data_IF_681854443644
#
_entry.id   IF_681854443644
#
_cell.length_a   1.000
_cell.length_b   1.000
_cell.length_c   1.000
_cell.angle_alpha   90.00
_cell.angle_beta   90.00
_cell.angle_gamma   90.00
#
_symmetry.space_group_name_H-M   'P 1'
#
loop_
_entity.id
_entity.type
_entity.pdbx_description
1 polymer ?
#
# COMPACT_ATOMS: atom_id res chain seq x y z
N UNK A 1 -32.59 3.37 9.91
CA UNK A 1 -32.42 4.48 9.61
C UNK A 1 -30.58 4.51 9.55
N UNK A 2 -30.14 3.92 10.86
CA UNK A 2 -29.01 3.55 11.00
C UNK A 2 -28.03 3.19 10.47
N UNK A 3 -28.63 2.03 10.33
CA UNK A 3 -27.82 0.56 9.43
C UNK A 3 -27.27 0.92 8.79
N UNK A 4 -27.86 1.79 7.59
CA UNK A 4 -27.00 1.89 6.11
C UNK A 4 -26.07 2.60 6.01
N UNK A 5 -26.08 3.89 7.17
CA UNK A 5 -24.71 4.75 7.12
C UNK A 5 -23.37 4.15 7.10
N UNK A 6 -23.38 3.42 8.20
CA UNK A 6 -21.89 3.04 8.19
C UNK A 6 -21.49 1.94 6.84
N UNK A 7 -22.12 1.19 6.06
CA UNK A 7 -21.85 0.60 5.26
C UNK A 7 -21.78 1.69 3.59
N UNK A 8 -22.89 2.76 4.02
CA UNK A 8 -22.46 4.26 2.75
C UNK A 8 -21.30 4.81 3.15
N UNK A 9 -20.84 4.92 4.37
CA UNK A 9 -19.26 5.73 4.65
C UNK A 9 -18.52 5.05 4.26
N UNK A 10 -17.93 3.60 4.61
CA UNK A 10 -17.34 2.24 3.94
C UNK A 10 -16.67 2.64 2.71
N UNK A 11 -18.02 2.52 1.94
CA UNK A 11 -18.07 2.12 0.17
C UNK A 11 -17.35 4.05 0.02
N UNK A 12 -18.08 5.06 0.59
CA UNK A 12 -17.66 6.55 -0.20
C UNK A 12 -16.05 6.19 0.33
N UNK A 13 -15.59 5.88 1.39
CA UNK A 13 -13.92 6.19 1.84
C UNK A 13 -13.29 4.82 0.79
N UNK A 14 -13.52 3.59 0.72
CA UNK A 14 -13.13 2.74 0.00
C UNK A 14 -13.04 3.09 -1.69
N UNK A 15 -14.03 4.38 -2.52
CA UNK A 15 -14.28 4.72 -3.52
C UNK A 15 -12.99 5.57 -3.83
N UNK A 16 -13.00 6.25 -2.94
CA UNK A 16 -11.82 7.58 -2.61
C UNK A 16 -10.34 6.83 -2.70
N UNK A 17 -10.03 5.69 -1.65
CA UNK A 17 -8.48 5.01 -1.29
C UNK A 17 -8.47 4.20 -2.99
N UNK A 18 -9.60 3.48 -3.60
CA UNK A 18 -9.38 3.17 -4.49
C UNK A 18 -9.16 4.17 -5.97
N UNK A 19 -9.99 5.49 -6.09
CA UNK A 19 -9.36 6.18 -6.99
C UNK A 19 -7.45 6.69 -6.78
N UNK A 20 -7.23 7.00 -5.42
CA UNK A 20 -5.68 6.97 -5.34
C UNK A 20 -5.08 6.00 -5.66
N UNK A 21 -5.61 4.76 -5.45
CA UNK A 21 -4.96 3.35 -5.90
C UNK A 21 -4.02 2.91 -4.69
N UNK A 22 -4.41 3.47 -3.45
CA UNK A 22 -4.08 2.80 -2.24
C UNK A 22 -5.32 1.75 -1.68
N UNK A 23 -4.91 0.52 -1.36
CA UNK A 23 -5.66 -0.25 -0.38
C UNK A 23 -6.14 0.39 0.90
N UNK A 24 -6.96 1.38 1.20
CA UNK A 24 -7.65 1.96 2.19
C UNK A 24 -7.23 1.95 3.63
N UNK A 25 -6.72 0.51 4.23
CA UNK A 25 -6.93 0.27 5.50
C UNK A 25 -7.16 1.39 6.79
N UNK A 26 -6.70 2.52 6.50
CA UNK A 26 -6.86 3.80 8.16
C UNK A 26 -8.06 4.09 7.75
N UNK A 27 -8.94 4.23 6.59
CA UNK A 27 -10.16 4.93 6.62
C UNK A 27 -11.39 4.26 7.12
N UNK A 28 -11.44 3.07 7.05
CA UNK A 28 -12.39 2.17 7.42
C UNK A 28 -12.14 1.47 9.08
N UNK A 29 -10.98 1.26 9.44
CA UNK A 29 -10.73 1.10 10.51
C UNK A 29 -10.99 2.20 11.85
N UNK A 30 -11.37 3.41 11.14
CA UNK A 30 -11.60 4.27 11.99
C UNK A 30 -12.87 4.39 12.37
N UNK A 31 -14.24 3.97 11.01
CA UNK A 31 -14.94 3.86 11.25
C UNK A 31 -15.90 2.54 12.12
N UNK A 32 -15.03 1.73 11.97
CA UNK A 32 -15.11 0.75 13.11
C UNK A 32 -15.03 1.19 14.74
N UNK A 33 -13.63 1.73 14.58
CA UNK A 33 -13.42 2.18 16.19
C UNK A 33 -14.39 2.84 16.44
N UNK A 34 -15.51 4.21 15.35
CA UNK A 34 -16.02 4.85 16.40
C UNK A 34 -17.37 4.02 16.29
N UNK A 35 -17.97 2.53 15.64
CA UNK A 35 -19.00 2.13 15.89
C UNK A 35 -18.59 0.80 17.32
N UNK A 36 -17.06 0.93 17.76
CA UNK A 36 -17.05 0.08 18.99
C UNK A 36 -17.10 -1.41 18.63
N UNK A 37 -16.78 -1.61 17.40
CA UNK A 37 -16.49 -3.16 16.62
C UNK A 37 -15.72 -3.67 17.71
N UNK A 38 -15.93 -5.55 18.41
CA UNK A 38 -14.65 -6.09 18.62
C UNK A 38 -13.59 -6.05 17.45
N UNK A 39 -11.92 -5.96 18.30
CA UNK A 39 -10.93 -6.15 17.51
C UNK A 39 -10.70 -7.27 16.53
N UNK A 40 -11.57 -8.55 17.27
CA UNK A 40 -11.73 -9.81 16.06
C UNK A 40 -12.33 -9.68 14.69
N UNK A 41 -13.51 -8.94 15.18
CA UNK A 41 -14.40 -8.60 14.02
C UNK A 41 -13.80 -7.73 13.24
N UNK A 42 -13.17 -6.39 14.18
CA UNK A 42 -12.21 -5.41 13.21
C UNK A 42 -10.83 -5.99 12.04
N UNK A 43 -10.44 -7.02 12.46
CA UNK A 43 -9.14 -7.59 11.78
C UNK A 43 -10.07 -7.71 10.55
N UNK A 44 -10.68 -8.77 10.56
CA UNK A 44 -11.12 -10.05 9.84
C UNK A 44 -11.83 -9.20 8.57
N UNK A 45 -13.14 -7.99 8.83
CA UNK A 45 -13.20 -7.25 8.28
C UNK A 45 -12.34 -6.24 7.38
N UNK A 46 -11.35 -5.58 8.25
CA UNK A 46 -10.60 -4.77 7.46
C UNK A 46 -9.37 -5.69 6.21
N UNK A 47 -9.24 -6.86 7.09
CA UNK A 47 -8.52 -7.71 5.92
C UNK A 47 -9.52 -7.83 4.30
N UNK A 48 -10.65 -8.28 4.68
CA UNK A 48 -11.66 -8.72 3.62
C UNK A 48 -11.94 -7.59 2.44
N UNK A 49 -12.10 -6.35 2.92
CA UNK A 49 -12.02 -5.06 2.66
C UNK A 49 -10.73 -4.76 1.89
N UNK A 50 -9.41 -4.84 2.23
CA UNK A 50 -8.38 -4.53 1.47
C UNK A 50 -8.10 -5.37 0.25
N UNK A 51 -7.89 -6.64 0.85
CA UNK A 51 -8.40 -7.88 -0.15
C UNK A 51 -9.47 -7.08 -1.16
N UNK A 52 -10.28 -6.73 -1.15
CA UNK A 52 -11.60 -6.39 -2.27
C UNK A 52 -11.04 -5.07 -3.10
N UNK A 53 -10.67 -4.07 -2.38
CA UNK A 53 -10.45 -3.23 -2.99
C UNK A 53 -8.92 -2.99 -4.00
N UNK A 54 -7.67 -3.95 -3.36
CA UNK A 54 -6.97 -3.74 -3.82
C UNK A 54 -7.35 -5.26 -5.35
N UNK A 55 -8.08 -5.81 -5.00
CA UNK A 55 -8.39 -6.78 -6.54
C UNK A 55 -9.34 -5.99 -7.21
N UNK A 56 -10.12 -5.03 -6.43
CA UNK A 56 -10.47 -4.18 -8.15
C UNK A 56 -9.62 -2.99 -8.62
N UNK A 57 -8.86 -2.31 -7.61
CA UNK A 57 -7.63 -1.73 -7.84
C UNK A 57 -6.59 -2.58 -9.47
N UNK A 58 -6.18 -3.47 -9.02
CA UNK A 58 -5.23 -4.85 -9.34
C UNK A 58 -6.54 -4.78 -11.18
N UNK A 59 -7.76 -5.16 -11.23
CA UNK A 59 -8.43 -5.16 -11.97
C UNK A 59 -8.48 -4.01 -13.07
N UNK A 60 -8.98 -2.47 -12.95
CA UNK A 60 -8.91 -1.32 -13.18
C UNK A 60 -7.77 -1.23 -13.72
N UNK A 61 -6.39 -1.55 -13.02
CA UNK A 61 -4.94 -1.40 -13.90
C UNK A 61 -4.91 -2.07 -15.11
N UNK A 62 -5.39 -3.28 -14.73
CA UNK A 62 -5.16 -4.16 -15.97
C UNK A 62 -5.84 -3.93 -17.32
N UNK A 63 -7.66 -3.31 -16.67
CA UNK A 63 -8.07 -2.88 -17.99
C UNK A 63 -7.99 -1.67 -18.38
N UNK A 64 -6.59 -0.73 -18.27
CA UNK A 64 -6.05 0.16 -18.42
C UNK A 64 -5.19 0.01 -19.18
N UNK A 65 -4.68 -1.12 -19.28
CA UNK A 65 -3.37 -1.36 -19.76
C UNK A 65 -2.18 -1.07 -19.27
N UNK A 66 -2.69 -0.43 -17.99
CA UNK A 66 -1.03 0.44 -17.19
C UNK A 66 -0.49 -1.18 -16.68
N UNK A 67 -0.39 -2.26 -16.62
CA UNK A 67 -0.22 -3.42 -15.96
C UNK A 67 0.61 -4.43 -16.87
N UNK A 68 1.53 -4.49 -17.15
CA UNK A 68 2.11 -5.93 -17.76
C UNK A 68 2.33 -6.94 -17.14
N UNK A 69 1.82 -7.91 -17.10
CA UNK A 69 2.28 -9.25 -15.89
C UNK A 69 4.10 -9.29 -16.17
N UNK A 70 4.81 -9.15 -17.40
CA UNK A 70 6.36 -8.85 -17.65
C UNK A 70 6.39 -8.73 -16.80
N UNK A 71 6.36 -6.88 -16.69
CA UNK A 71 6.92 -5.79 -15.29
C UNK A 71 6.68 -6.02 -14.55
N UNK A 72 5.87 -6.40 -14.16
CA UNK A 72 5.02 -6.61 -12.77
C UNK A 72 5.77 -8.05 -12.20
N UNK A 73 5.99 -8.99 -12.39
CA UNK A 73 6.17 -10.35 -11.72
C UNK A 73 8.02 -10.36 -11.44
N UNK A 74 8.78 -9.62 -11.74
CA UNK A 74 9.93 -9.38 -10.81
C UNK A 74 10.32 -8.55 -9.94
N UNK A 75 8.97 -7.49 -9.95
CA UNK A 75 9.12 -6.83 -8.14
C UNK A 75 8.34 -8.28 -7.38
N UNK A 76 7.24 -8.78 -7.82
CA UNK A 76 6.66 -9.35 -7.00
C UNK A 76 7.25 -10.55 -6.54
N UNK A 77 8.32 -11.13 -6.82
CA UNK A 77 9.12 -12.68 -6.96
C UNK A 77 9.87 -12.27 -5.16
N UNK A 78 10.33 -11.38 -5.23
CA UNK A 78 11.10 -10.68 -4.09
C UNK A 78 10.67 -9.68 -3.04
N UNK A 79 9.18 -8.51 -3.46
CA UNK A 79 8.52 -7.77 -2.20
C UNK A 79 8.33 -8.27 -1.32
N UNK A 80 7.73 -9.59 -2.45
CA UNK A 80 6.10 -10.34 -1.39
C UNK A 80 6.96 -11.17 -0.07
N UNK A 81 8.24 -11.89 -0.19
CA UNK A 81 8.76 -12.82 0.51
C UNK A 81 9.20 -11.13 1.85
N UNK A 82 9.75 -10.79 0.81
CA UNK A 82 10.66 -9.33 1.91
C UNK A 82 9.52 -8.43 2.89
N UNK A 83 8.46 -8.52 1.85
CA UNK A 83 7.14 -7.62 2.89
C UNK A 83 6.49 -8.46 4.04
N UNK A 84 6.47 -9.61 4.09
CA UNK A 84 6.61 -10.53 5.23
C UNK A 84 7.53 -10.45 6.29
N UNK A 85 9.24 -10.53 5.68
CA UNK A 85 9.93 -10.30 6.52
C UNK A 85 10.14 -8.90 7.00
N UNK A 86 9.82 -8.12 6.66
CA UNK A 86 9.81 -6.57 7.04
C UNK A 86 8.91 -6.27 8.31
N UNK A 87 7.63 -6.89 7.69
CA UNK A 87 6.37 -6.81 8.94
C UNK A 87 6.56 -7.97 9.81
N UNK A 88 7.28 -9.15 9.96
CA UNK A 88 7.41 -9.59 11.00
C UNK A 88 8.34 -8.78 11.52
N UNK A 89 9.59 -7.97 11.64
CA UNK A 89 10.35 -7.12 12.36
C UNK A 89 9.25 -6.07 12.66
N UNK A 90 9.09 -6.47 14.63
CA UNK A 90 8.68 -5.10 15.40
C UNK A 90 9.37 -4.27 15.50
N UNK A 91 9.56 -3.39 15.17
CA UNK A 91 10.42 -1.93 15.28
C UNK A 91 9.80 -1.22 16.33
N UNK A 92 10.72 -1.22 17.58
CA UNK A 92 10.52 -0.37 18.88
C UNK A 92 10.52 1.12 18.25
N UNK A 93 9.07 1.82 18.61
CA UNK A 93 8.44 3.02 18.35
C UNK A 93 9.71 3.88 18.23
N UNK A 94 10.75 4.07 19.03
CA UNK A 94 12.10 5.17 18.81
C UNK A 94 12.57 5.33 17.81
N UNK A 95 12.72 3.58 16.77
CA UNK A 95 13.10 3.45 15.55
C UNK A 95 11.94 3.31 14.44
N UNK A 96 10.97 3.58 14.62
CA UNK A 96 10.05 3.66 13.89
C UNK A 96 9.99 4.64 13.33
N UNK A 97 9.27 6.15 13.86
CA UNK A 97 9.22 7.25 13.91
C UNK A 97 10.39 8.06 13.19
N UNK A 98 11.67 7.78 13.40
CA UNK A 98 12.67 8.58 12.29
C UNK A 98 12.64 7.89 11.16
N UNK A 99 12.46 6.72 11.24
CA UNK A 99 12.50 5.68 10.03
C UNK A 99 11.34 6.46 8.76
N UNK A 100 10.55 6.35 9.13
CA UNK A 100 9.39 6.48 8.65
C UNK A 100 9.20 8.38 8.37
N UNK A 101 9.83 9.36 9.14
CA UNK A 101 10.36 10.73 8.83
C UNK A 101 11.09 10.72 7.83
N UNK A 102 12.15 10.13 7.95
CA UNK A 102 13.46 10.33 6.64
C UNK A 102 12.88 9.50 5.17
N UNK A 103 11.53 8.52 5.66
CA UNK A 103 11.51 7.99 4.21
C UNK A 103 10.30 9.49 3.64
N UNK A 104 9.70 10.03 4.63
CA UNK A 104 8.81 10.68 3.77
C UNK A 104 10.15 12.01 3.33
N UNK A 105 10.78 12.83 4.34
CA UNK A 105 11.58 13.99 3.79
C UNK A 105 12.28 13.06 2.09
N UNK A 106 12.37 11.76 1.85
CA UNK A 106 13.51 11.45 0.63
C UNK A 106 12.53 11.19 -0.29
N UNK A 107 11.05 11.08 -0.14
CA UNK A 107 9.89 11.10 -0.89
C UNK A 107 9.81 12.64 -0.94
N UNK A 108 9.31 13.78 -0.60
CA UNK A 108 9.21 14.68 -0.63
C UNK A 108 10.38 15.10 -1.21
N UNK A 109 11.89 15.06 -1.12
CA UNK A 109 12.73 15.58 -1.94
C UNK A 109 13.05 15.48 -3.07
N UNK A 110 12.71 13.75 -3.48
CA UNK A 110 12.80 13.32 -4.74
C UNK A 110 11.37 14.07 -5.87
N UNK A 111 10.65 14.11 -5.07
CA UNK A 111 8.95 14.31 -5.82
C UNK A 111 9.63 16.31 -5.89
N UNK A 112 10.01 17.20 -5.28
CA UNK A 112 10.63 18.25 -5.65
C UNK A 112 11.40 18.18 -6.82
N UNK A 113 12.67 17.50 -6.75
CA UNK A 113 13.66 17.03 -7.46
C UNK A 113 12.89 16.91 -8.99
N UNK A 114 12.19 15.72 -9.05
CA UNK A 114 11.18 15.98 -10.45
C UNK A 114 10.34 16.51 -11.07
N UNK A 115 9.87 17.90 -10.13
CA UNK A 115 8.88 18.91 -10.40
C UNK A 115 9.86 20.07 -10.87
N UNK A 116 11.44 20.39 -10.40
CA UNK A 116 12.34 20.98 -10.50
C UNK A 116 12.86 20.79 -12.28
N UNK A 117 13.32 19.28 -12.08
CA UNK A 117 13.72 18.92 -13.21
C UNK A 117 13.49 19.16 -14.99
N UNK A 118 12.00 19.09 -14.56
CA UNK A 118 11.50 18.70 -16.00
C UNK A 118 11.24 17.30 -16.27
N UNK A 119 12.06 16.21 -15.82
CA UNK A 119 12.35 15.35 -16.69
C UNK A 119 11.65 15.09 -17.44
N UNK A 120 12.10 15.15 -19.09
CA UNK A 120 11.06 14.14 -19.62
C UNK A 120 10.73 12.97 -19.67
N UNK A 121 9.02 12.49 -20.25
CA UNK A 121 9.19 10.70 -19.88
C UNK A 121 9.93 10.32 -20.92
N UNK A 122 11.34 10.27 -20.73
CA UNK A 122 12.05 9.52 -22.04
C UNK A 122 12.69 8.35 -21.72
N UNK A 123 11.89 7.96 -22.75
CA UNK A 123 11.84 6.11 -23.27
C UNK A 123 12.72 5.41 -22.09
N UNK A 124 11.74 4.88 -21.23
CA UNK A 124 12.19 4.23 -19.97
C UNK A 124 12.12 2.95 -21.22
N UNK A 125 13.05 1.87 -20.59
CA UNK A 125 13.39 0.19 -21.33
C UNK A 125 11.91 -0.21 -21.18
N UNK A 126 10.69 -0.57 -22.38
CA UNK A 126 9.58 -1.05 -22.18
C UNK A 126 9.81 -2.58 -21.28
N UNK A 127 11.07 -3.07 -20.84
CA UNK A 127 11.15 -3.95 -20.15
C UNK A 127 12.61 -3.04 -18.79
N UNK A 128 12.18 -2.82 -17.63
CA UNK A 128 13.43 -3.10 -16.64
C UNK A 128 14.14 -4.26 -16.61
N UNK A 129 15.44 -4.15 -16.89
CA UNK A 129 16.52 -5.23 -16.78
C UNK A 129 15.97 -6.05 -15.14
N UNK A 130 15.74 -7.09 -15.41
CA UNK A 130 15.61 -8.12 -14.25
C UNK A 130 15.94 -8.13 -13.15
N UNK A 131 17.42 -7.84 -12.74
CA UNK A 131 17.94 -7.85 -11.79
C UNK A 131 17.37 -6.37 -10.76
N UNK A 132 17.73 -5.17 -11.22
CA UNK A 132 17.67 -4.04 -10.90
C UNK A 132 15.90 -4.32 -10.42
N UNK A 133 15.17 -4.64 -11.32
CA UNK A 133 13.52 -4.86 -10.54
C UNK A 133 13.03 -5.55 -9.89
N UNK A 134 14.02 -7.00 -9.67
CA UNK A 134 13.91 -8.24 -8.51
C UNK A 134 14.62 -6.86 -7.15
N UNK A 135 15.76 -6.65 -7.14
CA UNK A 135 15.87 -5.84 -5.93
C UNK A 135 15.41 -4.42 -5.72
N UNK A 136 14.62 -3.93 -6.47
CA UNK A 136 13.82 -2.54 -6.33
C UNK A 136 12.09 -3.78 -5.55
N UNK A 137 11.85 -4.41 -6.18
CA UNK A 137 10.70 -5.02 -5.22
C UNK A 137 11.14 -5.13 -3.88
N UNK A 138 12.32 -5.90 -3.98
CA UNK A 138 12.97 -6.22 -2.49
C UNK A 138 12.66 -5.25 -0.95
N UNK A 139 13.77 -4.18 -1.78
CA UNK A 139 13.64 -3.06 -0.59
C UNK A 139 11.97 -2.40 -0.44
N UNK A 140 11.57 -1.96 -1.77
CA UNK A 140 10.11 -1.29 -1.53
C UNK A 140 9.30 -2.53 -0.88
N UNK A 141 8.93 -3.81 -0.79
CA UNK A 141 8.82 -4.85 -0.09
C UNK A 141 9.00 -4.71 1.32
N UNK A 142 10.08 -5.07 1.78
CA UNK A 142 10.65 -4.73 2.96
C UNK A 142 10.44 -3.46 3.59
N UNK A 143 10.65 -2.40 3.46
CA UNK A 143 10.28 -0.92 3.60
C UNK A 143 8.71 -0.70 4.15
N UNK A 144 7.32 -1.34 2.59
CA UNK A 144 6.53 -1.76 2.74
C UNK A 144 6.16 -2.51 3.96
N UNK A 145 6.99 -3.53 4.27
CA UNK A 145 6.21 -4.26 5.48
C UNK A 145 6.60 -3.34 6.68
N UNK A 146 7.67 -3.14 6.90
CA UNK A 146 8.50 -2.27 8.12
C UNK A 146 7.38 -1.73 8.74
N UNK A 147 7.34 -0.61 7.34
CA UNK A 147 6.04 0.76 7.80
C UNK A 147 4.04 0.20 8.42
N UNK A 148 4.35 -1.17 8.09
CA UNK A 148 2.90 -1.65 8.90
C UNK A 148 1.83 -1.28 7.94
N UNK A 149 2.12 -0.42 7.12
CA UNK A 149 0.96 -0.45 6.20
C UNK A 149 -0.08 -1.04 5.19
N UNK A 150 0.43 -2.21 5.50
CA UNK A 150 -0.23 -3.42 4.93
C UNK A 150 -0.51 -4.70 5.78
N UNK A 151 0.29 -5.50 5.60
CA UNK A 151 -0.34 -7.07 6.49
C UNK A 151 -0.31 -6.68 7.87
N UNK A 152 0.90 -6.01 8.83
CA UNK A 152 0.68 -5.41 9.80
C UNK A 152 -0.19 -5.07 10.53
N UNK A 153 -0.63 -3.76 9.71
CA UNK A 153 -1.64 -3.18 10.40
C UNK A 153 -3.13 -4.02 10.84
N UNK A 154 -2.89 -4.82 9.60
CA UNK A 154 -4.11 -6.26 10.45
C UNK A 154 -4.29 -7.21 11.50
N UNK A 155 -2.80 -7.36 12.09
CA UNK A 155 -2.01 -7.96 12.89
C UNK A 155 -2.48 -7.38 14.36
N UNK A 156 -1.70 -6.10 14.48
CA UNK A 156 -1.68 -5.52 15.41
C UNK A 156 -3.24 -5.14 16.13
N UNK A 157 -4.08 -4.67 15.20
CA UNK A 157 -5.81 -4.27 15.91
C UNK A 157 -6.47 -5.57 16.41
#
# INVERSE_FOLDING_TARGET
MSDFLLPGAIAITALFYAAVGQAGATGYLALFGLVGLASAEMKVSALALNILVAAIETWQFRRAGLLDWRSFYPFGVLGIPFSLLGGALHLPGTVYGPVVGCLLCLAAAQMALRSIRHVPEAGLPHHPPFLPALFAGAIVGFVSGLTGSGLASALVV
#
